data_IF_692528541661
#
_entry.id   IF_692528541661
#
_cell.length_a   1.000
_cell.length_b   1.000
_cell.length_c   1.000
_cell.angle_alpha   90.00
_cell.angle_beta   90.00
_cell.angle_gamma   90.00
#
_symmetry.space_group_name_H-M   'P 1'
#
loop_
_entity.id
_entity.type
_entity.pdbx_description
1 polymer ?
#
# COMPACT_ATOMS: atom_id res chain seq x y z
N UNK A 1 17.58 5.08 10.41
CA UNK A 1 17.80 3.70 10.09
C UNK A 1 16.20 3.46 9.27
N UNK A 2 15.36 3.44 8.22
CA UNK A 2 14.06 3.44 8.02
C UNK A 2 13.44 2.20 9.00
N UNK A 3 12.11 2.76 9.61
CA UNK A 3 11.74 1.33 10.40
C UNK A 3 10.30 0.78 9.30
N UNK A 4 10.30 -0.38 9.48
CA UNK A 4 9.40 -1.67 8.91
C UNK A 4 8.11 -1.61 10.23
N UNK A 5 7.24 -2.16 9.55
CA UNK A 5 6.17 -3.01 9.69
C UNK A 5 5.57 -3.89 9.13
N UNK A 6 4.67 -5.07 9.31
CA UNK A 6 4.05 -6.25 8.93
C UNK A 6 2.92 -5.55 8.58
N UNK A 7 2.36 -6.55 8.00
CA UNK A 7 0.59 -6.07 7.39
C UNK A 7 -0.09 -6.43 5.87
N UNK A 8 -1.03 -5.95 5.87
CA UNK A 8 -2.04 -6.18 4.58
C UNK A 8 -2.14 -5.17 3.62
N UNK A 9 -1.91 -5.28 2.53
CA UNK A 9 -2.70 -4.48 1.61
C UNK A 9 -3.57 -5.65 0.60
N UNK A 10 -4.93 -5.19 -0.11
CA UNK A 10 -5.60 -5.50 -0.70
C UNK A 10 -6.25 -4.73 -1.32
N UNK A 11 -6.71 -5.04 -3.11
CA UNK A 11 -8.09 -4.53 -3.44
C UNK A 11 -9.11 -4.59 -2.84
N UNK A 12 -10.25 -3.39 -2.27
CA UNK A 12 -11.50 -3.51 -2.41
C UNK A 12 -12.15 -2.88 -2.93
N UNK A 13 -12.17 -2.70 -4.13
CA UNK A 13 -12.97 -2.33 -5.16
C UNK A 13 -11.64 -2.17 -6.87
N UNK A 14 -12.42 -2.19 -8.28
CA UNK A 14 -11.50 -2.07 -9.23
C UNK A 14 -10.43 -0.93 -9.42
N UNK A 15 -10.99 0.24 -8.42
CA UNK A 15 -9.93 1.86 -8.31
C UNK A 15 -9.58 1.81 -6.97
N UNK A 16 -9.88 1.03 -5.81
CA UNK A 16 -9.75 1.14 -4.61
C UNK A 16 -8.87 0.08 -3.80
N UNK A 17 -8.28 0.61 -2.78
CA UNK A 17 -7.52 -0.44 -2.26
C UNK A 17 -7.41 0.16 -0.69
N UNK A 18 -7.35 -1.20 0.47
CA UNK A 18 -6.64 -0.38 1.97
C UNK A 18 -5.60 -1.60 2.26
N UNK A 19 -4.52 -1.08 2.92
CA UNK A 19 -3.64 -1.25 3.68
C UNK A 19 -3.64 -1.45 5.18
N UNK A 20 -3.30 -2.49 6.13
CA UNK A 20 -3.37 -1.88 7.23
C UNK A 20 -1.87 -2.47 8.07
N UNK A 21 -1.26 -1.78 9.00
CA UNK A 21 -0.19 -2.05 9.25
C UNK A 21 0.05 -1.57 11.05
N UNK A 22 0.66 -2.38 11.73
CA UNK A 22 0.82 -2.28 13.11
C UNK A 22 1.90 -1.39 13.70
N UNK A 23 1.99 -0.09 14.03
CA UNK A 23 2.79 0.25 14.71
C UNK A 23 3.08 0.73 15.64
N UNK A 24 4.09 0.47 16.33
CA UNK A 24 3.54 0.72 18.14
C UNK A 24 2.59 0.40 19.28
N UNK A 25 1.80 -0.57 18.76
CA UNK A 25 0.54 -1.10 18.89
C UNK A 25 -0.80 -0.40 18.48
N UNK A 26 -0.66 0.45 17.12
CA UNK A 26 -1.91 1.08 16.81
C UNK A 26 -1.90 0.77 15.42
N UNK A 27 -3.31 0.75 15.31
CA UNK A 27 -2.94 0.49 13.21
C UNK A 27 -3.38 1.13 12.48
N UNK A 28 -2.49 1.55 11.71
CA UNK A 28 -2.58 2.30 10.97
C UNK A 28 -3.03 1.97 9.56
N UNK A 29 -4.28 2.63 8.93
CA UNK A 29 -4.92 2.62 7.34
C UNK A 29 -4.27 3.72 6.57
N UNK A 30 -4.24 2.57 5.31
CA UNK A 30 -3.49 4.07 4.24
C UNK A 30 -4.78 3.18 3.47
N UNK A 31 -6.03 4.18 2.57
CA UNK A 31 -7.09 3.70 1.99
C UNK A 31 -6.64 4.64 0.70
N UNK A 32 -6.81 3.94 -0.19
CA UNK A 32 -6.13 4.94 -1.65
C UNK A 32 -7.48 4.32 -2.84
N UNK A 33 -7.17 5.33 -3.82
CA UNK A 33 -7.76 5.68 -5.03
C UNK A 33 -6.67 5.56 -6.57
N UNK A 34 -6.99 4.88 -7.30
CA UNK A 34 -6.20 4.29 -8.16
C UNK A 34 -6.57 5.43 -9.01
N UNK A 35 -5.72 6.36 -10.17
CA UNK A 35 -6.41 6.73 -11.72
C UNK A 35 -7.14 6.30 -12.25
N UNK A 36 -6.58 4.65 -12.45
CA UNK A 36 -6.81 3.94 -13.28
C UNK A 36 -7.47 2.39 -12.88
N UNK A 37 -8.46 1.92 -13.61
CA UNK A 37 -8.99 0.21 -12.80
C UNK A 37 -7.54 -0.53 -13.04
N UNK A 38 -7.51 -1.46 -12.39
CA UNK A 38 -6.30 -2.48 -11.78
C UNK A 38 -7.62 -3.86 -11.94
N UNK A 39 -6.09 -5.17 -11.97
CA UNK A 39 -6.98 -6.17 -11.47
C UNK A 39 -7.14 -6.44 -10.23
N UNK A 40 -7.86 -7.18 -9.34
CA UNK A 40 -7.96 -7.39 -7.68
C UNK A 40 -6.51 -7.93 -7.78
N UNK A 41 -6.18 -7.00 -5.98
CA UNK A 41 -4.63 -7.53 -5.63
C UNK A 41 -4.91 -8.11 -4.25
N UNK A 42 -4.34 -8.83 -3.75
CA UNK A 42 -4.15 -9.54 -2.14
C UNK A 42 -2.95 -9.67 -1.99
N UNK A 43 -2.40 -9.38 -0.65
CA UNK A 43 -0.71 -9.42 -0.51
C UNK A 43 -0.93 -9.51 1.00
N UNK A 44 -0.77 -10.14 1.60
CA UNK A 44 -1.41 -10.66 3.26
C UNK A 44 -0.05 -10.27 4.17
N UNK A 45 1.51 -10.35 3.05
CA UNK A 45 2.54 -10.11 3.61
C UNK A 45 3.35 -9.06 3.27
N UNK A 46 2.23 -8.12 3.52
CA UNK A 46 3.33 -6.56 3.17
C UNK A 46 4.07 -5.78 4.19
N UNK A 47 4.98 -5.55 3.49
CA UNK A 47 5.68 -5.02 4.29
C UNK A 47 5.65 -3.45 4.36
N UNK A 48 5.32 -2.41 5.27
CA UNK A 48 5.37 -1.32 5.25
C UNK A 48 6.32 -0.33 6.07
N UNK A 49 7.94 0.33 4.91
CA UNK A 49 8.67 1.14 5.44
C UNK A 49 9.23 2.55 5.12
N UNK A 50 8.85 3.04 6.69
CA UNK A 50 9.04 4.33 6.73
C UNK A 50 9.78 5.25 7.86
N UNK A 51 10.19 6.29 7.99
CA UNK A 51 11.24 6.75 8.44
C UNK A 51 10.17 7.45 9.94
N UNK A 52 9.56 8.33 10.21
CA UNK A 52 8.72 8.31 11.17
C UNK A 52 7.01 8.64 11.76
N UNK A 53 6.53 8.02 12.26
CA UNK A 53 5.15 8.19 12.70
C UNK A 53 4.76 9.41 11.83
N UNK A 54 5.19 10.40 11.72
CA UNK A 54 4.79 11.66 11.18
C UNK A 54 4.66 11.39 9.73
N UNK A 55 5.63 10.34 9.02
CA UNK A 55 4.90 10.12 7.58
C UNK A 55 3.72 9.33 7.53
N UNK A 56 3.33 8.70 8.55
CA UNK A 56 2.17 7.94 8.18
C UNK A 56 0.29 8.78 8.55
N UNK A 57 0.65 9.87 8.15
CA UNK A 57 -0.62 11.18 7.93
C UNK A 57 -0.87 11.52 7.05
N UNK A 58 -1.99 12.00 6.32
CA UNK A 58 -2.46 13.23 5.50
C UNK A 58 -3.20 12.29 3.95
N UNK A 59 -3.27 12.86 3.27
CA UNK A 59 -3.72 12.76 2.18
C UNK A 59 -2.52 12.73 1.29
N UNK A 60 -1.83 12.08 0.50
CA UNK A 60 -0.66 11.44 -0.59
C UNK A 60 -0.49 10.98 -1.81
N UNK A 61 -0.14 11.25 -2.65
CA UNK A 61 0.08 10.82 -3.54
C UNK A 61 0.56 9.05 -3.76
N UNK A 62 -0.08 8.60 -4.55
CA UNK A 62 1.26 7.20 -3.95
C UNK A 62 1.60 6.14 -5.78
N UNK A 63 2.37 6.46 -6.23
CA UNK A 63 3.08 5.72 -7.34
C UNK A 63 3.33 4.42 -7.36
N UNK A 64 3.63 2.86 -8.42
CA UNK A 64 3.71 2.06 -7.65
C UNK A 64 3.23 1.15 -9.05
N UNK A 65 3.63 -0.37 -8.53
CA UNK A 65 3.12 -1.41 -9.72
C UNK A 65 2.87 -2.82 -9.07
N UNK A 66 1.99 -3.44 -9.86
CA UNK A 66 1.47 -4.62 -9.43
C UNK A 66 1.99 -5.62 -10.56
N UNK A 67 2.66 -6.89 -10.10
CA UNK A 67 3.63 -7.63 -11.29
C UNK A 67 2.87 -9.20 -10.62
N UNK A 68 3.14 -9.82 -11.73
CA UNK A 68 3.30 -11.21 -11.65
C UNK A 68 3.03 -11.67 -10.41
N UNK A 69 3.76 -11.07 -9.18
CA UNK A 69 4.23 -11.87 -8.32
C UNK A 69 4.83 -11.17 -6.96
N UNK A 70 4.30 -9.60 -7.83
CA UNK A 70 4.90 -8.67 -6.50
C UNK A 70 3.82 -7.88 -6.34
N UNK A 71 3.73 -6.83 -5.66
CA UNK A 71 3.26 -5.44 -5.49
C UNK A 71 4.29 -4.28 -4.60
N UNK A 72 4.41 -3.29 -5.22
CA UNK A 72 5.30 -2.23 -4.80
C UNK A 72 4.77 -1.04 -5.13
N UNK A 73 4.70 -0.22 -3.73
CA UNK A 73 3.99 1.41 -3.93
C UNK A 73 4.69 2.17 -2.95
N UNK A 74 5.16 3.53 -3.69
CA UNK A 74 5.60 4.13 -3.14
C UNK A 74 5.03 5.45 -2.91
N UNK A 75 4.47 5.99 -1.04
CA UNK A 75 4.03 7.37 -1.19
C UNK A 75 4.68 8.39 -0.64
N UNK A 76 3.75 9.64 -1.61
CA UNK A 76 4.73 10.91 -1.45
C UNK A 76 4.89 11.51 -0.03
N UNK A 77 5.81 11.21 0.34
CA UNK A 77 6.58 11.82 1.66
C UNK A 77 7.67 10.93 2.29
N UNK A 78 7.79 9.52 1.30
CA UNK A 78 8.52 8.49 1.41
C UNK A 78 8.30 7.09 2.23
N UNK A 79 7.25 6.91 2.76
CA UNK A 79 6.65 5.33 3.03
C UNK A 79 6.62 4.64 1.66
N UNK A 80 7.13 3.40 1.71
CA UNK A 80 6.83 2.52 1.21
C UNK A 80 5.89 1.54 1.60
N UNK A 81 5.32 0.47 0.57
CA UNK A 81 4.56 -0.78 0.87
C UNK A 81 4.70 -2.09 -0.18
N UNK A 82 5.73 -2.82 0.11
CA UNK A 82 5.67 -3.70 -0.99
C UNK A 82 5.48 -5.42 -0.13
N UNK A 83 5.42 -6.42 -0.66
CA UNK A 83 5.23 -7.84 -0.94
C UNK A 83 4.87 -8.78 -1.46
N UNK A 84 4.61 -9.55 -1.43
CA UNK A 84 4.26 -10.96 -2.59
C UNK A 84 2.76 -10.69 -2.86
N UNK A 85 2.32 -10.45 -3.74
CA UNK A 85 1.01 -11.33 -4.08
C UNK A 85 0.77 -12.51 -3.82
N UNK A 86 -0.43 -12.72 -3.24
CA UNK A 86 -1.21 -13.99 -3.14
C UNK A 86 -1.27 -14.87 -3.78
N UNK A 87 -1.89 -13.91 -5.69
CA UNK A 87 -2.44 -14.74 -6.50
C UNK A 87 -1.73 -13.73 -7.87
N UNK A 88 -0.73 -14.49 -8.68
CA UNK A 88 -0.26 -14.11 -9.63
C UNK A 88 -1.03 -12.70 -10.76
N UNK A 89 -0.59 -11.91 -11.05
CA UNK A 89 -1.42 -10.61 -11.34
C UNK A 89 -1.07 -10.71 -13.21
N UNK A 90 -1.98 -10.75 -14.26
CA UNK A 90 -1.61 -10.91 -15.34
C UNK A 90 -2.55 -10.54 -16.34
N UNK A 91 -2.50 -9.13 -17.64
CA UNK A 91 -0.84 -8.68 -17.42
C UNK A 91 -0.55 -7.46 -16.15
N UNK A 92 0.41 -7.40 -15.97
CA UNK A 92 1.21 -6.47 -15.20
C UNK A 92 0.62 -5.00 -14.93
N UNK A 93 0.61 -4.19 -13.99
CA UNK A 93 -0.09 -3.20 -14.07
C UNK A 93 0.54 -2.01 -13.19
N UNK A 94 0.58 -0.44 -14.06
CA UNK A 94 0.83 0.61 -13.19
C UNK A 94 0.05 1.28 -11.66
N UNK A 95 0.49 1.45 -10.65
CA UNK A 95 -0.76 2.04 -9.85
C UNK A 95 0.37 3.84 -9.75
N UNK A 96 -1.37 4.08 -9.88
CA UNK A 96 -0.82 5.42 -10.22
C UNK A 96 -2.39 6.03 -9.14
N UNK A 97 -2.11 7.11 -7.78
CA UNK A 97 -3.91 7.29 -7.43
C UNK A 97 -2.94 8.43 -6.18
N UNK A 98 -3.92 8.44 -5.42
CA UNK A 98 -3.70 9.03 -3.54
C UNK A 98 -4.47 8.42 -2.74
N UNK A 99 -3.81 8.49 -1.42
CA UNK A 99 -4.77 7.81 -0.43
C UNK A 99 -4.77 8.69 1.40
N UNK A 100 -5.49 8.25 2.05
CA UNK A 100 -4.88 8.61 2.95
C UNK A 100 -4.75 7.80 4.16
N UNK A 101 -3.91 8.40 5.19
CA UNK A 101 -3.73 7.54 6.13
C UNK A 101 -4.42 7.84 7.40
N UNK A 102 -5.07 7.17 7.84
CA UNK A 102 -6.05 6.95 9.45
C UNK A 102 -5.49 5.79 10.39
N UNK A 103 -5.81 6.59 11.66
CA UNK A 103 -5.36 5.46 12.92
C UNK A 103 -6.33 4.86 13.32
N UNK A 104 -6.26 4.07 14.04
CA UNK A 104 -7.59 3.50 14.60
C UNK A 104 -7.08 2.46 15.81
#
# INVERSE_FOLDING_TARGET
>A
MPLTSLGFIRSTGADVFTSSFLVDGVIYHFIGRLSATTKLFTCYNATLTYNSKDDLTATRQVKGFVGPSTISMEIDNGPTISGTLDLPIYPPGDLDGSGIWNMS
#
